data_IF_528432986834
#
_entry.id   IF_528432986834
#
_cell.length_a   1.000
_cell.length_b   1.000
_cell.length_c   1.000
_cell.angle_alpha   90.00
_cell.angle_beta   90.00
_cell.angle_gamma   90.00
#
_symmetry.space_group_name_H-M   'P 1'
#
loop_
_entity.id
_entity.type
_entity.pdbx_description
1 polymer ?
#
# COMPACT_ATOMS: atom_id res chain seq x y z
N UNK A 1 -8.12 -24.74 -4.29
CA UNK A 1 -8.59 -26.06 -4.99
C UNK A 1 -8.38 -26.10 -6.48
N UNK A 2 -6.97 -27.11 -7.27
CA UNK A 2 -7.52 -27.00 -8.50
C UNK A 2 -8.55 -27.90 -9.09
N UNK A 3 -9.36 -27.62 -10.18
CA UNK A 3 -9.75 -29.12 -10.86
C UNK A 3 -9.21 -28.75 -12.57
N UNK A 4 -8.18 -29.75 -12.96
CA UNK A 4 -8.16 -29.69 -14.08
C UNK A 4 -9.02 -30.53 -14.40
N UNK A 5 -9.77 -30.37 -15.96
CA UNK A 5 -10.35 -31.26 -16.96
C UNK A 5 -9.86 -31.34 -17.87
N UNK A 6 -9.83 -32.99 -18.09
CA UNK A 6 -9.02 -33.28 -19.50
C UNK A 6 -9.76 -33.73 -20.21
N UNK A 7 -10.40 -33.19 -21.38
CA UNK A 7 -11.13 -33.80 -22.31
C UNK A 7 -10.27 -34.98 -23.47
N UNK A 8 -11.36 -36.17 -23.49
CA UNK A 8 -11.08 -37.23 -24.30
C UNK A 8 -11.48 -36.50 -25.54
N UNK A 9 -10.74 -37.03 -26.45
CA UNK A 9 -11.15 -37.15 -27.80
C UNK A 9 -12.18 -38.24 -27.93
N UNK A 10 -13.21 -38.09 -28.70
CA UNK A 10 -14.20 -38.60 -29.75
C UNK A 10 -14.94 -38.13 -30.16
N UNK A 11 -15.30 -38.43 -31.30
CA UNK A 11 -16.66 -38.13 -32.29
C UNK A 11 -16.77 -37.13 -33.31
N UNK A 12 -16.48 -37.19 -34.44
CA UNK A 12 -16.86 -35.95 -35.13
C UNK A 12 -17.97 -37.44 -36.37
N UNK A 13 -18.81 -36.71 -36.72
CA UNK A 13 -19.64 -37.53 -37.65
C UNK A 13 -19.16 -36.85 -39.27
N UNK A 14 -19.27 -37.67 -40.33
CA UNK A 14 -18.80 -37.59 -41.33
C UNK A 14 -19.07 -36.44 -42.31
N UNK A 15 -19.02 -35.47 -42.94
CA UNK A 15 -19.19 -35.04 -44.47
C UNK A 15 -20.32 -35.80 -45.07
N UNK A 16 -21.31 -35.61 -45.47
CA UNK A 16 -21.87 -35.45 -46.82
C UNK A 16 -21.66 -34.80 -47.87
N UNK A 17 -20.98 -34.82 -49.20
CA UNK A 17 -21.08 -34.22 -49.96
C UNK A 17 -22.29 -34.65 -51.14
N UNK A 18 -22.49 -32.86 -51.75
CA UNK A 18 -23.38 -32.84 -53.06
C UNK A 18 -23.14 -32.30 -53.69
N UNK A 19 -23.47 -32.59 -55.12
CA UNK A 19 -22.21 -31.95 -56.32
C UNK A 19 -22.84 -30.75 -56.86
N UNK A 20 -22.14 -30.51 -57.51
CA UNK A 20 -22.14 -29.13 -58.35
C UNK A 20 -22.94 -29.00 -59.82
N UNK A 21 -23.57 -27.99 -59.86
CA UNK A 21 -24.22 -27.48 -61.20
C UNK A 21 -23.37 -26.11 -61.53
N UNK A 22 -23.30 -25.97 -62.85
CA UNK A 22 -22.71 -24.96 -63.17
C UNK A 22 -23.40 -23.74 -63.71
N UNK A 23 -23.70 -22.50 -63.10
CA UNK A 23 -24.74 -21.48 -63.81
C UNK A 23 -23.55 -19.69 -64.17
N UNK A 24 -23.57 -19.74 -65.39
CA UNK A 24 -22.60 -18.86 -65.89
C UNK A 24 -23.58 -17.21 -65.61
N UNK A 25 -23.15 -16.44 -65.20
CA UNK A 25 -23.42 -14.98 -66.03
C UNK A 25 -23.09 -13.54 -65.45
N UNK A 26 -22.15 -12.92 -66.05
CA UNK A 26 -21.34 -11.73 -65.99
C UNK A 26 -22.53 -10.60 -64.44
N UNK A 27 -22.30 -10.23 -64.23
CA UNK A 27 -22.26 -9.03 -63.84
C UNK A 27 -20.92 -7.88 -63.68
N UNK A 28 -20.30 -7.12 -63.58
CA UNK A 28 -19.30 -6.32 -62.89
C UNK A 28 -19.89 -5.41 -62.17
N UNK A 29 -19.45 -5.42 -60.78
CA UNK A 29 -20.10 -4.49 -60.28
C UNK A 29 -18.57 -3.88 -59.14
N UNK A 30 -18.37 -2.92 -59.65
CA UNK A 30 -17.45 -2.18 -58.72
C UNK A 30 -17.74 -2.43 -57.25
N UNK A 31 -16.30 -3.06 -56.73
CA UNK A 31 -16.11 -3.28 -55.48
C UNK A 31 -15.33 -2.00 -54.79
N UNK A 32 -16.19 -1.00 -54.50
CA UNK A 32 -15.29 0.19 -53.47
C UNK A 32 -14.91 -0.50 -52.32
N UNK A 33 -13.59 -0.77 -52.21
CA UNK A 33 -12.87 -1.28 -50.91
C UNK A 33 -13.34 -0.08 -50.00
N UNK A 34 -13.70 0.19 -49.18
CA UNK A 34 -13.97 0.54 -47.83
C UNK A 34 -13.00 -0.02 -46.79
N UNK A 35 -11.38 0.53 -47.26
CA UNK A 35 -11.02 0.75 -46.12
C UNK A 35 -11.85 1.08 -44.56
N UNK A 36 -12.08 -0.26 -44.18
CA UNK A 36 -12.17 0.27 -42.71
C UNK A 36 -11.05 0.79 -42.18
N UNK A 37 -10.76 2.07 -41.84
CA UNK A 37 -9.90 2.65 -40.60
C UNK A 37 -10.10 2.05 -39.43
N UNK A 38 -10.06 0.67 -39.24
CA UNK A 38 -10.40 0.23 -37.40
C UNK A 38 -9.40 1.39 -36.72
N UNK A 39 -10.04 2.43 -35.76
CA UNK A 39 -9.05 3.19 -34.83
C UNK A 39 -7.92 1.88 -34.41
N UNK A 40 -6.97 2.32 -34.73
CA UNK A 40 -5.68 1.76 -34.39
C UNK A 40 -5.56 1.89 -33.04
N UNK A 41 -6.23 1.52 -31.72
CA UNK A 41 -6.43 1.54 -30.78
C UNK A 41 -4.57 1.73 -30.02
N UNK A 42 -4.06 2.95 -30.25
CA UNK A 42 -3.01 3.09 -29.33
C UNK A 42 -2.85 2.29 -28.20
N UNK A 43 -2.13 0.95 -28.52
CA UNK A 43 -1.20 0.78 -27.44
C UNK A 43 -1.14 1.42 -26.25
N UNK A 44 -1.79 1.71 -25.14
CA UNK A 44 -1.35 2.96 -24.03
C UNK A 44 -0.38 2.20 -23.57
N UNK A 45 0.75 2.80 -23.35
CA UNK A 45 2.46 2.39 -22.95
C UNK A 45 2.21 1.92 -21.90
N UNK A 46 2.25 0.42 -21.49
CA UNK A 46 2.34 0.20 -20.12
C UNK A 46 2.79 0.71 -19.40
N UNK A 47 2.27 0.94 -18.08
CA UNK A 47 3.00 1.70 -17.31
C UNK A 47 4.19 0.88 -16.89
N UNK A 48 5.37 1.86 -17.10
CA UNK A 48 6.86 1.36 -16.17
C UNK A 48 7.01 2.81 -15.35
N UNK A 49 7.78 2.16 -14.30
CA UNK A 49 8.66 2.87 -13.47
C UNK A 49 10.05 2.66 -13.19
N UNK A 50 11.04 4.03 -12.46
CA UNK A 50 12.69 3.57 -12.21
C UNK A 50 12.55 2.98 -11.20
N UNK A 51 11.41 2.78 -10.21
CA UNK A 51 11.76 2.25 -9.10
C UNK A 51 11.75 1.06 -8.99
N UNK A 52 13.19 0.14 -8.28
CA UNK A 52 13.52 -1.05 -8.64
C UNK A 52 12.06 -2.19 -8.21
N UNK A 53 11.49 -1.69 -7.18
CA UNK A 53 10.38 -2.12 -6.57
C UNK A 53 9.15 -1.56 -6.47
N UNK A 54 7.79 -1.66 -6.97
CA UNK A 54 6.87 -0.79 -6.78
C UNK A 54 5.54 -2.25 -6.79
N UNK A 55 4.76 -1.40 -6.27
CA UNK A 55 3.17 -1.73 -5.54
C UNK A 55 2.01 -0.75 -5.20
N UNK A 56 1.73 -0.89 -6.13
CA UNK A 56 0.09 0.14 -6.02
C UNK A 56 -1.05 -1.07 -6.20
N UNK A 57 -2.26 -0.51 -5.63
CA UNK A 57 -3.60 -1.19 -4.95
C UNK A 57 -4.62 -0.45 -4.77
N UNK A 58 -5.70 -0.60 -5.29
CA UNK A 58 -6.72 0.19 -4.92
C UNK A 58 -7.38 -0.68 -3.78
N UNK A 59 -8.12 0.80 -2.53
CA UNK A 59 -8.14 -0.18 -1.29
C UNK A 59 -9.23 -0.21 -0.71
N UNK A 60 -10.20 -0.21 -1.76
CA UNK A 60 -11.75 -0.76 -1.43
C UNK A 60 -12.09 -2.19 -1.75
N UNK A 61 -11.32 -3.11 -2.74
CA UNK A 61 -11.12 -3.77 -3.37
C UNK A 61 -10.24 -5.08 -2.77
N UNK A 62 -8.75 -4.20 -2.90
CA UNK A 62 -7.82 -4.83 -2.36
C UNK A 62 -6.91 -5.42 -4.00
N UNK A 63 -7.74 -4.58 -4.82
CA UNK A 63 -7.34 -4.82 -6.22
C UNK A 63 -5.81 -4.15 -6.40
N UNK A 64 -4.53 -5.37 -6.92
CA UNK A 64 -3.54 -5.00 -7.64
C UNK A 64 -3.62 -4.55 -8.81
N UNK A 65 -3.07 -3.35 -8.66
CA UNK A 65 -3.18 -2.21 -10.18
C UNK A 65 -1.94 -2.66 -10.71
N UNK A 66 -0.52 -2.29 -9.94
CA UNK A 66 0.77 -2.63 -10.53
C UNK A 66 1.45 -3.22 -9.68
N UNK A 67 2.67 -4.25 -10.22
CA UNK A 67 3.12 -4.51 -8.96
C UNK A 67 4.78 -4.98 -10.04
N UNK A 68 5.67 -5.09 -9.27
CA UNK A 68 7.30 -5.03 -9.85
C UNK A 68 8.06 -5.39 -9.09
N UNK A 69 8.38 -6.90 -8.86
CA UNK A 69 8.94 -7.17 -8.02
C UNK A 69 8.96 -7.01 -6.49
N UNK A 70 7.11 -6.67 -6.16
CA UNK A 70 6.87 -6.08 -4.84
C UNK A 70 7.50 -7.03 -3.40
N UNK A 71 7.67 -8.70 -3.49
CA UNK A 71 8.29 -9.21 -2.50
C UNK A 71 9.73 -9.45 -2.60
N UNK A 72 10.40 -8.78 -3.06
CA UNK A 72 11.83 -8.77 -3.07
C UNK A 72 11.98 -7.68 -1.59
N UNK A 73 13.29 -8.61 -0.85
CA UNK A 73 13.42 -8.08 0.65
C UNK A 73 14.30 -6.58 0.39
N UNK A 74 13.77 -5.63 0.93
CA UNK A 74 14.94 -4.25 1.20
C UNK A 74 14.75 -4.15 2.55
N UNK A 75 15.92 -3.02 3.04
CA UNK A 75 15.81 -2.41 3.85
C UNK A 75 14.99 -1.48 4.24
N UNK A 76 13.72 -1.57 5.24
CA UNK A 76 12.97 -0.40 5.19
C UNK A 76 13.17 1.01 5.42
N UNK A 77 14.73 1.18 6.10
CA UNK A 77 14.80 2.48 6.71
C UNK A 77 13.61 3.11 7.21
N UNK A 78 13.21 4.32 7.70
CA UNK A 78 12.41 4.94 7.77
C UNK A 78 11.15 4.24 7.57
N UNK A 79 11.18 3.84 7.02
CA UNK A 79 9.42 3.00 6.23
C UNK A 79 9.00 1.79 7.77
N UNK A 80 10.01 1.37 8.37
CA UNK A 80 9.58 0.61 9.87
C UNK A 80 8.65 1.46 10.52
N UNK A 81 8.84 2.80 10.65
CA UNK A 81 8.21 3.44 11.70
C UNK A 81 6.46 3.21 11.62
N UNK A 82 6.34 2.75 10.11
CA UNK A 82 4.98 2.40 10.22
C UNK A 82 4.26 1.88 11.25
N UNK A 83 5.39 0.27 11.12
CA UNK A 83 4.89 -0.45 12.16
C UNK A 83 5.07 -0.03 13.54
N UNK A 84 6.04 0.78 13.88
CA UNK A 84 6.46 1.32 15.15
C UNK A 84 4.95 2.36 15.58
N UNK A 85 4.72 3.21 14.56
CA UNK A 85 2.61 3.78 15.23
C UNK A 85 1.57 2.95 14.96
N UNK A 86 2.01 1.72 14.20
CA UNK A 86 0.96 0.94 14.16
C UNK A 86 0.79 0.26 15.84
N UNK A 87 2.11 -0.49 16.47
CA UNK A 87 1.66 -0.70 17.96
C UNK A 87 1.19 0.64 19.19
N UNK A 88 1.46 1.63 18.89
CA UNK A 88 1.34 2.63 19.28
C UNK A 88 -0.20 2.87 19.13
N UNK A 89 -0.65 3.24 17.61
CA UNK A 89 -2.16 3.06 17.51
C UNK A 89 -2.58 1.90 17.81
N UNK A 90 -2.25 1.05 18.35
CA UNK A 90 -2.58 -0.24 19.24
C UNK A 90 -3.17 -0.29 20.47
N UNK A 91 -1.73 0.14 20.92
CA UNK A 91 -1.85 0.51 22.02
C UNK A 91 -2.95 2.00 23.02
N UNK A 92 -2.53 2.38 22.17
CA UNK A 92 -3.75 3.89 22.13
C UNK A 92 -5.54 2.74 22.17
N UNK A 93 -5.64 2.25 20.98
CA UNK A 93 -6.95 1.96 20.82
C UNK A 93 -7.66 0.74 21.88
N UNK A 94 -6.38 0.22 22.86
CA UNK A 94 -6.22 -0.91 23.53
C UNK A 94 -6.53 -0.32 25.29
N UNK A 95 -6.35 1.15 25.34
CA UNK A 95 -6.28 1.77 26.33
C UNK A 95 -5.07 1.30 27.43
N UNK A 96 -3.73 0.33 26.83
CA UNK A 96 -2.77 0.64 27.65
C UNK A 96 -1.99 1.57 27.26
N UNK A 97 -2.03 2.72 26.72
CA UNK A 97 -2.01 4.34 26.76
C UNK A 97 -2.49 4.98 26.48
N UNK A 98 -2.27 6.32 26.83
CA UNK A 98 -3.43 7.80 26.63
C UNK A 98 -2.67 8.26 25.88
N UNK A 99 -3.35 9.15 25.26
CA UNK A 99 -2.39 10.49 24.44
C UNK A 99 -1.76 11.78 25.03
N UNK A 100 -2.42 11.44 26.22
CA UNK A 100 -1.36 12.12 27.36
C UNK A 100 -0.31 11.49 28.24
N UNK A 101 -0.09 10.56 28.28
CA UNK A 101 0.63 9.73 28.61
C UNK A 101 1.65 10.42 28.56
N UNK A 102 3.05 10.71 29.68
CA UNK A 102 4.00 11.24 29.62
C UNK A 102 5.40 9.78 29.54
N UNK A 103 6.39 10.35 28.31
CA UNK A 103 7.50 9.26 28.24
C UNK A 103 8.61 10.27 28.93
N UNK A 104 9.69 9.84 29.69
CA UNK A 104 10.97 10.53 30.03
C UNK A 104 12.12 10.19 28.57
N UNK A 105 12.40 10.99 28.49
CA UNK A 105 13.61 11.03 27.49
C UNK A 105 15.13 10.24 27.94
N UNK A 106 14.96 9.36 27.78
CA UNK A 106 15.68 8.56 28.35
C UNK A 106 17.45 9.25 27.28
N UNK A 107 18.48 8.85 28.31
CA UNK A 107 19.71 8.81 27.46
C UNK A 107 20.24 8.27 26.45
N UNK A 108 19.19 6.78 25.94
CA UNK A 108 19.69 6.57 24.27
C UNK A 108 18.84 6.82 23.53
N UNK A 109 17.47 7.49 23.90
CA UNK A 109 17.02 8.05 23.32
C UNK A 109 17.65 9.24 22.45
N UNK A 110 17.88 10.23 23.89
CA UNK A 110 18.44 11.03 22.72
C UNK A 110 19.95 11.27 22.52
N UNK A 111 20.71 9.95 22.32
CA UNK A 111 21.73 9.91 21.87
C UNK A 111 22.11 9.48 20.49
N UNK A 112 21.06 8.09 20.21
CA UNK A 112 21.30 7.72 19.53
C UNK A 112 20.02 7.79 18.32
N UNK A 113 18.74 8.71 18.37
CA UNK A 113 17.73 9.23 18.00
C UNK A 113 17.72 10.68 17.97
N UNK A 114 18.16 11.09 18.95
CA UNK A 114 18.29 12.38 19.23
C UNK A 114 19.02 13.65 17.98
N UNK A 115 19.10 15.05 18.52
CA UNK A 115 20.13 15.36 17.84
C UNK A 115 21.73 15.19 17.98
N UNK A 116 22.29 14.63 19.08
CA UNK A 116 23.74 14.20 19.13
C UNK A 116 24.19 13.26 18.08
N UNK A 117 22.77 12.44 17.09
CA UNK A 117 22.78 11.22 15.83
C UNK A 117 23.16 11.42 14.94
N UNK A 118 22.62 13.16 14.11
CA UNK A 118 23.03 13.50 13.20
C UNK A 118 21.57 12.82 12.14
N UNK A 119 20.77 12.57 12.46
CA UNK A 119 19.92 12.24 12.03
C UNK A 119 18.43 12.76 12.24
N UNK A 120 17.29 12.23 11.76
CA UNK A 120 15.90 13.05 12.14
C UNK A 120 15.74 12.52 13.46
N UNK A 121 15.23 14.33 13.61
CA UNK A 121 15.16 14.19 15.53
C UNK A 121 14.26 15.13 15.56
N UNK A 122 12.77 15.13 16.50
CA UNK A 122 12.03 15.82 17.02
C UNK A 122 13.09 17.29 17.93
N UNK A 123 13.80 16.64 18.38
CA UNK A 123 14.87 17.79 19.52
C UNK A 123 14.16 17.59 20.63
N UNK A 124 13.92 15.99 20.85
CA UNK A 124 13.79 15.91 22.30
C UNK A 124 14.58 16.46 23.51
N UNK A 125 14.29 16.52 23.97
CA UNK A 125 15.48 17.58 25.48
C UNK A 125 15.59 16.12 26.30
N UNK A 126 17.03 15.73 27.17
CA UNK A 126 17.69 14.84 28.12
C UNK A 126 16.78 14.96 29.03
N UNK A 127 15.88 13.92 29.92
CA UNK A 127 15.24 13.79 30.69
C UNK A 127 13.74 14.97 31.19
N UNK A 128 13.98 15.49 30.22
CA UNK A 128 12.29 15.74 29.65
C UNK A 128 11.11 15.03 29.92
N UNK A 129 9.99 15.37 29.43
CA UNK A 129 8.75 14.24 29.69
C UNK A 129 8.11 14.73 28.16
N UNK A 130 7.61 14.26 27.58
CA UNK A 130 6.37 13.93 26.23
C UNK A 130 5.41 13.19 26.14
N UNK A 131 5.03 13.72 25.78
CA UNK A 131 3.30 13.62 26.08
C UNK A 131 3.24 12.36 24.65
N UNK A 132 2.63 10.98 24.51
CA UNK A 132 2.37 10.22 23.07
C UNK A 132 1.80 10.84 21.95
N UNK A 133 0.87 12.10 22.23
CA UNK A 133 0.41 12.91 21.30
C UNK A 133 1.65 13.64 20.15
N UNK A 134 2.56 14.50 21.31
CA UNK A 134 3.43 15.08 20.73
C UNK A 134 4.90 14.20 19.76
N UNK A 135 4.56 13.00 20.45
CA UNK A 135 5.63 11.77 19.88
C UNK A 135 5.18 11.21 18.56
N UNK A 136 3.66 10.56 18.41
CA UNK A 136 3.34 10.91 16.95
C UNK A 136 3.82 11.86 16.46
N UNK A 137 3.47 13.05 16.83
CA UNK A 137 3.54 14.15 15.57
C UNK A 137 5.27 13.90 15.20
N UNK A 138 5.86 14.11 16.40
CA UNK A 138 7.49 13.88 16.06
C UNK A 138 7.86 12.85 14.81
N UNK A 139 7.25 11.74 15.36
CA UNK A 139 7.63 10.79 14.77
C UNK A 139 7.01 10.32 12.88
N UNK A 140 5.93 10.96 12.73
CA UNK A 140 4.99 10.98 11.50
C UNK A 140 5.51 11.83 10.85
N UNK A 141 5.36 13.50 11.41
CA UNK A 141 5.84 14.51 10.52
C UNK A 141 7.17 14.41 9.88
N UNK A 142 8.10 14.30 11.33
CA UNK A 142 9.66 14.56 11.20
C UNK A 142 10.26 13.69 10.72
N UNK A 143 9.60 12.32 11.15
CA UNK A 143 10.42 10.94 10.78
C UNK A 143 11.77 10.72 12.05
N UNK A 144 10.92 11.68 13.17
CA UNK A 144 11.71 11.75 14.39
C UNK A 144 12.33 10.31 15.48
N UNK A 145 14.14 9.84 14.87
CA UNK A 145 14.29 8.81 15.67
C UNK A 145 14.14 8.81 17.10
N UNK A 146 14.56 9.82 17.98
CA UNK A 146 14.24 10.30 19.47
C UNK A 146 12.90 9.44 19.86
N UNK A 147 11.58 10.00 19.00
CA UNK A 147 10.04 10.04 19.29
C UNK A 147 9.72 8.46 19.01
N UNK A 148 10.83 7.92 18.08
CA UNK A 148 10.85 6.04 18.72
C UNK A 148 10.85 5.54 19.51
N UNK A 149 12.15 6.11 19.90
CA UNK A 149 13.07 5.25 21.12
C UNK A 149 11.83 5.95 22.38
N UNK A 150 12.02 6.61 22.48
CA UNK A 150 11.09 7.59 23.72
C UNK A 150 9.66 6.17 23.64
N UNK A 151 9.40 6.18 22.45
CA UNK A 151 7.70 5.76 22.60
C UNK A 151 7.68 4.26 22.46
N UNK A 152 8.94 3.45 22.31
CA UNK A 152 9.15 1.69 22.15
C UNK A 152 9.86 1.84 23.77
N UNK A 153 10.84 2.18 24.86
CA UNK A 153 10.65 2.37 25.82
C UNK A 153 10.01 2.71 26.50
N UNK A 154 8.90 3.25 26.23
CA UNK A 154 7.77 3.81 27.28
C UNK A 154 6.76 2.68 27.33
N UNK A 155 6.55 2.19 26.07
CA UNK A 155 5.43 1.08 25.82
C UNK A 155 6.00 -0.37 26.05
N UNK A 156 7.43 -0.86 26.04
CA UNK A 156 7.73 -2.08 25.89
C UNK A 156 9.08 -2.11 26.98
N UNK A 157 9.24 -0.87 28.02
CA UNK A 157 10.58 -0.89 28.91
C UNK A 157 12.17 -1.06 27.96
N UNK A 158 12.45 -1.29 27.09
CA UNK A 158 13.20 -1.42 26.35
C UNK A 158 12.76 -1.30 24.47
N UNK A 159 13.86 -1.22 23.78
CA UNK A 159 14.06 -0.67 22.02
C UNK A 159 13.73 -2.15 21.68
N UNK A 160 14.84 -2.73 22.35
CA UNK A 160 15.00 -4.57 22.22
C UNK A 160 13.07 -5.05 22.13
N UNK A 161 12.48 -4.92 23.55
CA UNK A 161 11.51 -5.53 23.57
C UNK A 161 9.94 -4.95 22.69
N UNK A 162 10.51 -3.94 22.29
CA UNK A 162 9.64 -3.50 21.37
C UNK A 162 9.47 -3.79 20.10
N UNK A 163 10.76 -4.09 19.24
CA UNK A 163 11.21 -4.97 18.36
C UNK A 163 10.79 -6.35 18.87
N UNK A 164 10.57 -7.07 19.55
CA UNK A 164 9.96 -7.82 19.58
C UNK A 164 8.79 -8.27 19.29
N UNK A 165 7.76 -7.35 20.16
CA UNK A 165 6.38 -6.62 20.35
C UNK A 165 6.05 -6.48 18.43
N UNK A 166 7.35 -5.63 18.02
CA UNK A 166 6.84 -5.43 16.64
C UNK A 166 6.42 -6.64 15.31
N UNK A 167 8.01 -7.78 15.78
CA UNK A 167 7.52 -8.82 15.32
C UNK A 167 6.41 -9.56 15.57
N UNK A 168 5.84 -9.78 16.35
CA UNK A 168 5.13 -10.50 16.91
C UNK A 168 3.40 -10.21 16.53
N UNK A 169 3.40 -9.06 16.48
CA UNK A 169 2.11 -7.66 15.86
C UNK A 169 1.95 -7.92 14.21
N UNK A 170 3.11 -8.05 13.76
CA UNK A 170 3.22 -8.37 12.00
C UNK A 170 2.89 -9.59 11.62
N UNK A 171 2.87 -10.88 12.57
CA UNK A 171 2.65 -11.74 12.20
C UNK A 171 1.36 -12.00 12.20
N UNK A 172 0.22 -11.11 13.55
CA UNK A 172 -1.13 -11.04 13.84
C UNK A 172 -1.56 -10.25 12.52
N UNK A 173 -0.97 -9.72 12.14
CA UNK A 173 -1.14 -8.19 10.82
C UNK A 173 -1.56 -8.94 9.52
N UNK A 174 -0.81 -10.15 9.36
CA UNK A 174 -0.66 -11.16 8.28
C UNK A 174 0.77 -10.73 7.21
N UNK A 175 1.71 -9.65 8.29
CA UNK A 175 3.13 -9.73 7.07
C UNK A 175 3.92 -10.41 7.18
N UNK A 176 4.05 -11.45 5.76
CA UNK A 176 4.78 -12.83 5.79
C UNK A 176 6.28 -12.22 5.87
N UNK A 177 6.58 -11.71 5.39
CA UNK A 177 8.15 -11.02 4.74
C UNK A 177 9.18 -10.19 5.62
N UNK A 178 8.36 -9.67 6.75
CA UNK A 178 8.99 -8.63 7.23
C UNK A 178 9.90 -9.19 8.67
N UNK A 179 10.71 -8.48 9.10
CA UNK A 179 11.46 -8.75 10.32
C UNK A 179 11.70 -6.96 10.60
N UNK A 180 11.59 -6.79 12.30
CA UNK A 180 12.20 -5.30 12.63
C UNK A 180 13.09 -5.60 13.73
N UNK A 181 13.90 -4.75 14.08
CA UNK A 181 15.41 -5.16 14.85
C UNK A 181 14.88 -4.05 15.50
N UNK A 182 14.72 -2.82 15.17
CA UNK A 182 14.43 -1.62 15.88
C UNK A 182 13.05 -0.79 15.67
N UNK A 183 12.76 0.52 16.38
CA UNK A 183 11.89 0.96 16.17
C UNK A 183 11.97 2.12 15.26
N UNK A 184 13.26 2.88 14.79
CA UNK A 184 13.61 3.53 13.82
C UNK A 184 13.69 3.47 12.70
N UNK A 185 14.06 2.00 12.52
CA UNK A 185 14.38 1.62 10.89
C UNK A 185 15.83 2.28 10.27
N UNK A 186 16.96 2.62 11.41
CA UNK A 186 17.85 2.55 11.78
C UNK A 186 18.49 1.43 11.26
N UNK A 187 20.23 1.29 10.52
CA UNK A 187 20.39 0.32 9.60
C UNK A 187 20.56 -1.24 10.67
N UNK A 188 20.15 -2.26 10.19
CA UNK A 188 20.52 -3.56 10.71
C UNK A 188 20.75 -4.30 10.36
N UNK A 189 21.49 -5.54 9.70
CA UNK A 189 20.65 -6.61 8.47
C UNK A 189 20.46 -7.39 8.31
N UNK A 190 19.42 -7.57 9.58
CA UNK A 190 18.40 -8.59 9.41
C UNK A 190 17.52 -7.64 9.34
N UNK A 191 17.53 -6.43 9.56
CA UNK A 191 15.97 -5.50 9.46
C UNK A 191 15.74 -5.65 8.22
N UNK A 192 14.70 -6.31 7.69
CA UNK A 192 14.05 -6.45 5.93
C UNK A 192 12.81 -6.11 6.19
N UNK A 193 11.92 -5.69 5.11
CA UNK A 193 10.65 -5.67 4.66
C UNK A 193 10.19 -5.67 2.92
N UNK A 194 8.91 -6.50 2.87
CA UNK A 194 8.60 -6.07 1.29
C UNK A 194 7.57 -5.36 1.01
N UNK A 195 7.47 -4.57 -0.30
CA UNK A 195 6.73 -3.61 -0.18
C UNK A 195 5.01 -4.38 -0.40
N UNK A 196 5.05 -5.80 -1.00
CA UNK A 196 3.40 -6.32 -0.47
C UNK A 196 3.45 -6.27 1.37
N UNK A 197 4.29 -6.34 2.28
CA UNK A 197 4.06 -6.55 3.56
C UNK A 197 3.78 -4.63 3.96
N UNK A 198 4.26 -3.34 3.77
CA UNK A 198 4.33 -2.21 3.75
C UNK A 198 3.12 -1.76 3.04
N UNK A 199 2.52 -2.19 2.06
CA UNK A 199 1.21 -2.21 1.13
C UNK A 199 -0.01 -2.63 2.09
N UNK A 200 0.29 -3.56 2.96
CA UNK A 200 -0.84 -4.45 3.62
C UNK A 200 -0.43 -3.58 4.85
N UNK A 201 0.45 -3.31 5.86
CA UNK A 201 0.85 -2.61 7.00
C UNK A 201 -0.47 -0.94 6.94
N UNK A 202 0.48 -0.35 5.45
CA UNK A 202 -0.78 1.13 5.21
C UNK A 202 -1.98 0.98 5.47
N UNK A 203 -2.72 -0.74 4.96
CA UNK A 203 -4.25 -0.14 4.34
C UNK A 203 -4.49 -0.40 6.09
N UNK A 204 -3.84 -1.71 6.66
CA UNK A 204 -4.45 -1.77 7.76
C UNK A 204 -4.28 -0.81 8.85
N UNK A 205 -3.02 0.02 8.65
CA UNK A 205 -3.17 1.24 9.79
C UNK A 205 -4.37 2.37 9.16
N UNK A 206 -4.58 2.29 7.62
CA UNK A 206 -5.89 3.37 7.55
C UNK A 206 -7.28 3.19 8.25
N UNK A 207 -7.66 1.73 8.21
CA UNK A 207 -8.70 0.99 8.32
C UNK A 207 -9.07 0.37 9.65
N UNK A 208 -8.37 0.38 10.35
CA UNK A 208 -7.89 0.03 11.49
C UNK A 208 -7.88 1.23 12.93
N UNK A 209 -7.14 2.01 12.19
CA UNK A 209 -6.89 3.56 13.07
C UNK A 209 -7.55 5.20 12.41
N UNK A 210 -8.61 4.93 11.85
CA UNK A 210 -8.49 5.82 11.45
C UNK A 210 -8.50 7.26 12.07
N UNK A 211 -8.75 7.29 12.97
CA UNK A 211 -8.66 8.51 13.93
C UNK A 211 -7.01 9.25 14.07
N UNK A 212 -6.68 8.11 14.30
CA UNK A 212 -4.89 8.24 14.43
C UNK A 212 -4.15 8.01 12.96
N UNK A 213 -5.17 7.44 12.23
CA UNK A 213 -4.54 7.90 10.63
C UNK A 213 -4.15 9.79 9.98
N UNK A 214 -5.21 10.66 10.44
CA UNK A 214 -5.18 11.61 10.03
C UNK A 214 -4.08 12.76 9.88
N UNK A 215 -3.07 12.19 11.32
CA UNK A 215 -1.79 12.59 11.48
C UNK A 215 -0.85 13.03 10.14
N UNK A 216 -1.12 11.20 9.50
CA UNK A 216 0.03 11.40 8.39
C UNK A 216 -0.36 12.68 7.21
N UNK A 217 -1.63 13.48 7.28
CA UNK A 217 -2.08 14.28 6.56
C UNK A 217 -1.23 15.91 6.97
N UNK A 218 -0.92 15.86 8.33
CA UNK A 218 -0.62 16.82 9.26
C UNK A 218 0.83 17.30 8.49
N UNK A 219 0.79 18.83 7.72
CA UNK A 219 2.18 19.22 6.68
C UNK A 219 2.87 19.82 7.71
N UNK A 220 3.02 20.13 8.81
CA UNK A 220 4.10 20.58 9.67
C UNK A 220 3.56 20.35 11.24
N UNK A 221 4.34 20.20 12.08
CA UNK A 221 4.58 20.45 13.32
C UNK A 221 5.55 21.11 14.15
N UNK A 222 4.96 21.84 15.04
CA UNK A 222 6.61 23.30 16.17
C UNK A 222 6.10 22.62 17.58
N UNK A 223 7.62 21.87 17.60
CA UNK A 223 8.17 21.90 19.72
C UNK A 223 9.01 22.08 19.59
N UNK A 224 8.82 22.71 20.73
CA UNK A 224 9.85 23.82 21.15
C UNK A 224 10.36 24.68 20.36
N UNK A 225 9.68 24.90 19.89
CA UNK A 225 9.44 26.16 19.18
C UNK A 225 10.28 26.27 17.85
N UNK A 226 10.65 24.71 17.20
CA UNK A 226 10.92 24.41 16.24
C UNK A 226 9.96 23.97 15.27
N UNK A 227 9.86 24.60 14.21
CA UNK A 227 9.00 24.50 13.12
C UNK A 227 9.41 23.18 12.05
N UNK A 228 8.86 22.50 12.17
CA UNK A 228 9.09 21.08 11.46
C UNK A 228 8.08 20.68 10.39
N UNK A 229 8.64 20.28 9.07
CA UNK A 229 7.83 19.92 8.03
C UNK A 229 7.75 18.93 7.41
N UNK A 230 6.76 17.92 7.27
CA UNK A 230 6.12 16.85 6.94
C UNK A 230 7.16 16.31 6.15
N UNK A 231 8.15 14.94 5.84
CA UNK A 231 9.04 14.70 5.29
C UNK A 231 8.34 14.03 3.75
N UNK A 232 6.88 13.64 3.58
CA UNK A 232 6.17 12.78 2.37
C UNK A 232 5.81 14.10 1.37
N UNK A 233 6.81 13.94 0.45
CA UNK A 233 6.61 15.19 -0.56
C UNK A 233 5.23 14.81 -1.04
N UNK A 234 4.30 13.99 -1.16
CA UNK A 234 2.53 13.73 -1.84
C UNK A 234 2.11 14.72 -1.75
N UNK A 235 2.47 14.91 -0.15
CA UNK A 235 1.01 16.25 0.27
C UNK A 235 1.27 17.39 -0.07
N UNK A 236 2.17 17.87 -1.16
CA UNK A 236 2.32 19.20 -1.61
C UNK A 236 2.04 19.21 -3.21
N UNK A 237 1.54 17.63 -3.63
CA UNK A 237 1.65 17.52 -4.79
C UNK A 237 -0.18 17.40 -5.45
N UNK A 238 -1.22 18.27 -4.45
CA UNK A 238 -2.41 18.32 -5.29
C UNK A 238 -2.92 16.83 -5.86
N UNK A 239 -2.36 15.48 -5.37
CA UNK A 239 -3.12 14.62 -5.74
C UNK A 239 -4.19 13.59 -5.11
N UNK A 240 -4.21 14.60 -3.93
CA UNK A 240 -5.59 14.00 -3.06
C UNK A 240 -4.26 12.78 -2.00
N UNK A 241 -3.14 13.18 -1.93
CA UNK A 241 -2.51 12.29 -0.83
C UNK A 241 -2.74 13.03 0.32
N UNK A 242 -2.68 12.10 1.27
CA UNK A 242 -3.14 11.84 2.75
C UNK A 242 -1.53 11.12 3.77
N UNK A 243 -0.89 10.66 2.96
CA UNK A 243 -0.21 9.70 4.06
C UNK A 243 1.00 9.00 2.84
N UNK A 244 1.67 8.27 3.35
CA UNK A 244 2.09 8.13 4.98
C UNK A 244 3.58 8.33 5.21
N UNK A 245 4.33 7.79 4.29
CA UNK A 245 6.03 7.84 4.53
C UNK A 245 7.41 7.66 3.61
N UNK A 246 8.08 8.20 4.23
CA UNK A 246 9.54 7.51 2.90
C UNK A 246 10.84 7.21 4.12
N UNK A 247 11.55 6.77 3.21
CA UNK A 247 12.87 6.22 3.84
C UNK A 247 14.05 6.04 2.81
N UNK A 248 15.32 6.20 3.04
CA UNK A 248 15.91 5.68 2.52
C UNK A 248 17.50 4.91 3.25
N UNK A 249 18.38 4.63 2.10
CA UNK A 249 19.18 3.66 2.85
C UNK A 249 20.47 3.66 1.29
N UNK A 250 21.47 3.72 1.40
CA UNK A 250 22.47 3.40 0.21
C UNK A 250 22.06 2.08 -0.43
N UNK A 251 21.71 0.90 0.49
CA UNK A 251 21.71 -0.20 -0.25
C UNK A 251 20.09 -0.23 -0.81
N UNK A 252 19.46 0.05 -0.33
CA UNK A 252 17.94 0.17 -1.09
C UNK A 252 17.20 1.24 -1.86
N UNK A 253 18.08 2.38 -1.44
CA UNK A 253 17.59 4.05 -2.11
C UNK A 253 16.68 4.46 -2.06
N UNK A 254 16.16 5.62 -2.52
CA UNK A 254 14.91 5.71 -1.53
C UNK A 254 13.45 5.30 -1.90
N UNK A 255 12.72 5.25 -0.91
CA UNK A 255 11.76 4.26 -1.06
C UNK A 255 10.08 4.99 -0.10
N UNK A 256 9.15 5.10 -0.61
CA UNK A 256 8.06 5.84 0.22
C UNK A 256 6.93 4.94 -0.28
N UNK A 257 5.96 4.70 0.89
CA UNK A 257 4.63 4.58 0.95
C UNK A 257 3.60 5.95 1.09
N UNK A 258 2.92 5.94 -0.22
CA UNK A 258 1.75 6.98 -0.14
C UNK A 258 0.25 6.07 0.13
N UNK A 259 -0.38 7.18 0.02
CA UNK A 259 -1.82 6.74 -0.04
C UNK A 259 -2.23 7.76 -0.58
N UNK A 260 -3.17 7.93 -1.26
CA UNK A 260 -4.10 8.94 -2.09
C UNK A 260 -5.51 8.88 -2.08
N UNK A 261 -6.43 9.85 -2.15
CA UNK A 261 -7.93 9.42 -2.54
C UNK A 261 -8.22 10.52 -4.00
N UNK A 262 -8.94 9.83 -4.91
CA UNK A 262 -8.74 10.51 -5.65
C UNK A 262 -10.63 10.12 -6.36
N UNK A 263 -11.62 10.68 -6.46
CA UNK A 263 -13.20 10.16 -6.91
C UNK A 263 -13.68 9.52 -5.98
N UNK A 264 -13.39 9.78 -5.00
CA UNK A 264 -13.78 8.76 -3.85
C UNK A 264 -13.26 7.13 -3.60
N UNK A 265 -11.85 7.26 -4.79
CA UNK A 265 -11.64 5.75 -4.93
C UNK A 265 -10.25 6.63 -4.03
N UNK A 266 -9.53 5.18 -2.90
CA UNK A 266 -8.25 5.10 -2.42
C UNK A 266 -7.23 4.34 -2.94
N UNK A 267 -6.19 4.67 -3.28
CA UNK A 267 -5.26 4.04 -3.58
C UNK A 267 -4.09 4.21 -2.71
N UNK A 268 -2.98 3.16 -2.65
CA UNK A 268 -2.02 2.48 -1.44
C UNK A 268 -0.80 1.99 -2.34
N UNK A 269 0.39 3.04 -2.41
CA UNK A 269 1.72 2.37 -3.50
C UNK A 269 2.99 2.47 -2.33
N UNK A 270 3.82 1.49 -3.20
CA UNK A 270 4.70 1.55 -2.03
C UNK A 270 5.87 1.71 -3.50
N UNK A 271 7.22 2.36 -3.15
CA UNK A 271 8.10 2.35 -4.23
C UNK A 271 9.27 1.95 -3.86
N UNK A 272 10.23 1.62 -4.46
CA UNK A 272 11.74 1.66 -3.46
C UNK A 272 12.68 0.99 -4.62
N UNK A 273 14.09 1.92 -4.60
CA UNK A 273 15.44 1.69 -4.91
C UNK A 273 15.18 2.54 -6.26
N UNK A 274 14.76 4.36 -5.67
CA UNK A 274 14.99 5.20 -6.86
C UNK A 274 16.29 6.17 -6.33
N UNK A 275 16.97 6.59 -7.16
CA UNK A 275 17.91 6.95 -7.09
C UNK A 275 18.43 8.80 -6.16
N UNK A 276 17.25 9.15 -6.29
CA UNK A 276 17.03 10.56 -5.69
C UNK A 276 15.74 10.96 -5.14
N UNK A 277 16.00 11.87 -3.82
CA UNK A 277 14.52 12.35 -3.29
C UNK A 277 13.94 12.86 -4.51
N UNK A 278 14.22 13.78 -5.35
CA UNK A 278 13.35 14.23 -6.31
C UNK A 278 12.72 13.11 -7.39
N UNK A 279 13.38 12.31 -7.66
CA UNK A 279 12.91 11.28 -8.45
C UNK A 279 11.64 10.11 -7.64
N UNK A 280 12.04 10.20 -6.55
CA UNK A 280 11.49 9.42 -5.50
C UNK A 280 9.36 9.98 -6.03
N UNK A 281 9.75 11.44 -5.38
CA UNK A 281 8.11 12.30 -5.67
C UNK A 281 7.74 12.58 -7.10
N UNK A 282 8.86 12.03 -8.04
CA UNK A 282 8.20 12.27 -9.57
C UNK A 282 7.23 10.98 -10.14
N UNK A 283 8.57 9.85 -9.75
CA UNK A 283 7.93 8.58 -9.60
C UNK A 283 6.65 7.87 -8.97
N UNK A 284 6.51 8.57 -7.60
CA UNK A 284 5.41 8.72 -6.63
C UNK A 284 3.79 9.09 -7.09
N UNK A 285 4.56 10.60 -7.83
CA UNK A 285 3.36 11.05 -8.60
C UNK A 285 2.76 10.45 -9.60
N UNK A 286 3.65 10.05 -10.78
CA UNK A 286 3.66 9.60 -11.80
C UNK A 286 2.50 7.93 -11.54
N UNK A 287 2.90 7.11 -10.88
CA UNK A 287 2.05 5.73 -10.66
C UNK A 287 0.80 6.26 -9.86
N UNK A 288 0.54 7.20 -9.05
CA UNK A 288 -1.20 7.78 -8.75
C UNK A 288 -1.50 8.39 -10.13
N UNK A 289 -1.34 9.27 -10.88
CA UNK A 289 -1.84 9.83 -11.68
C UNK A 289 -2.57 8.84 -12.94
N UNK A 290 -0.98 7.65 -13.43
CA UNK A 290 -1.60 6.80 -14.02
C UNK A 290 -2.97 6.08 -13.33
N UNK A 291 -2.83 5.78 -12.23
CA UNK A 291 -4.11 5.01 -11.55
C UNK A 291 -5.43 5.44 -11.68
N UNK A 292 -5.31 6.77 -11.36
CA UNK A 292 -6.22 7.85 -11.49
C UNK A 292 -6.95 7.36 -13.44
N UNK A 293 -6.19 7.53 -14.10
CA UNK A 293 -6.68 7.51 -15.50
C UNK A 293 -6.58 6.29 -16.38
N UNK A 294 -6.11 5.23 -15.84
CA UNK A 294 -5.97 3.88 -16.58
C UNK A 294 -7.13 2.87 -15.98
N UNK A 295 -7.31 3.05 -15.04
CA UNK A 295 -8.89 2.28 -14.08
C UNK A 295 -9.80 2.98 -14.04
N UNK A 296 -11.19 2.15 -14.29
CA UNK A 296 -12.49 2.62 -14.18
C UNK A 296 -13.40 1.39 -13.01
N UNK A 297 -14.08 1.91 -12.72
CA UNK A 297 -14.84 0.58 -11.77
C UNK A 297 -16.11 0.22 -12.72
N UNK A 298 -16.25 -0.77 -12.92
CA UNK A 298 -17.36 -1.49 -13.53
C UNK A 298 -18.50 -2.52 -13.01
N UNK A 299 -19.07 -2.07 -12.83
CA UNK A 299 -20.24 -2.83 -11.68
C UNK A 299 -20.69 -3.70 -12.87
N UNK A 300 -20.18 -5.14 -12.25
CA UNK A 300 -20.79 -6.12 -12.61
C UNK A 300 -21.83 -6.68 -13.22
N UNK A 301 -23.04 -6.93 -11.54
CA UNK A 301 -23.93 -7.29 -11.00
C UNK A 301 -25.07 -5.73 -11.27
N UNK A 302 -25.99 -5.72 -11.12
CA UNK A 302 -26.90 -4.56 -10.09
C UNK A 302 -27.08 -4.37 -9.05
N UNK A 303 -27.37 -4.23 -7.72
CA UNK A 303 -27.86 -4.08 -6.76
C UNK A 303 -29.11 -5.22 -6.39
N UNK A 304 -28.69 -6.22 -5.76
CA UNK A 304 -29.83 -7.71 -5.72
C UNK A 304 -30.59 -7.79 -6.45
N UNK A 305 -29.43 -8.17 -8.06
CA UNK A 305 -29.00 -8.90 -8.77
C UNK A 305 -28.94 -10.67 -8.28
N UNK A 306 -29.42 -11.87 -9.05
CA UNK A 306 -29.23 -12.76 -8.69
C UNK A 306 -27.76 -13.13 -9.06
N UNK A 307 -26.49 -13.39 -9.16
CA UNK A 307 -25.41 -13.43 -9.27
C UNK A 307 -25.51 -15.32 -9.32
N UNK A 308 -25.90 -16.32 -8.78
CA UNK A 308 -25.76 -17.70 -8.54
C UNK A 308 -26.91 -18.39 -7.70
N UNK A 309 -27.40 -19.61 -7.74
CA UNK A 309 -27.89 -20.21 -6.82
C UNK A 309 -26.87 -21.38 -6.09
N UNK A 310 -27.03 -21.44 -4.56
CA UNK A 310 -26.80 -22.26 -3.58
C UNK A 310 -27.47 -23.30 -3.68
N UNK A 311 -27.43 -24.52 -3.26
CA UNK A 311 -28.02 -26.14 -3.48
C UNK A 311 -28.08 -26.03 -1.71
N UNK A 312 -29.51 -26.27 -1.35
CA UNK A 312 -30.09 -26.28 0.00
C UNK A 312 -30.11 -27.82 0.33
N UNK A 313 -29.37 -28.57 0.96
CA UNK A 313 -29.39 -30.08 1.29
C UNK A 313 -30.58 -30.10 2.22
N UNK A 314 -31.46 -30.62 2.23
CA UNK A 314 -32.49 -30.85 4.10
C UNK A 314 -33.51 -29.80 3.96
N UNK A 315 -33.66 -28.70 3.04
CA UNK A 315 -34.67 -27.85 3.09
C UNK A 315 -35.56 -27.37 2.29
N UNK A 316 -37.17 -27.03 2.65
CA UNK A 316 -38.15 -26.88 1.75
C UNK A 316 -37.97 -26.63 0.51
N UNK A 317 -36.66 -25.44 0.52
CA UNK A 317 -36.34 -25.58 -1.70
C UNK A 317 -35.13 -25.81 -1.65
N UNK A 318 -34.85 -26.35 -2.87
CA UNK A 318 -33.81 -26.81 -3.55
C UNK A 318 -32.47 -26.43 -3.55
N UNK A 319 -32.67 -25.10 -3.76
CA UNK A 319 -32.12 -23.88 -3.93
C UNK A 319 -31.79 -22.50 -3.08
N UNK A 320 -31.39 -21.41 -3.26
CA UNK A 320 -31.77 -20.25 -2.74
C UNK A 320 -30.66 -19.33 -3.99
N UNK A 321 -31.11 -18.40 -4.13
CA UNK A 321 -30.42 -17.17 -4.78
C UNK A 321 -29.29 -16.62 -3.90
N UNK A 322 -28.20 -16.41 -4.67
CA UNK A 322 -27.19 -15.73 -3.65
C UNK A 322 -27.22 -14.53 -4.84
N UNK A 323 -27.33 -13.07 -4.44
CA UNK A 323 -27.70 -11.47 -4.53
C UNK A 323 -26.64 -10.94 -4.40
N UNK A 324 -26.55 -9.93 -5.17
CA UNK A 324 -25.11 -9.17 -4.84
C UNK A 324 -26.14 -8.05 -3.84
N UNK A 325 -24.98 -7.70 -2.74
CA UNK A 325 -25.35 -7.01 -1.50
C UNK A 325 -24.18 -5.70 -1.77
N UNK A 326 -24.85 -4.80 -1.45
CA UNK A 326 -23.75 -3.12 -1.39
C UNK A 326 -23.67 -3.65 0.05
N UNK A 327 -22.16 -3.35 -0.07
CA UNK A 327 -21.16 -3.52 1.37
C UNK A 327 -21.13 -1.91 2.32
#
# INVERSE_FOLDING_TARGET
MRLSYAMTETDFPRQRTLPLQPFRKLAASLAVVLLAASPVHAQEALFDTKAKQALMLEDQTGTILYAKTPDTLIEPAALAKLMTMELVFHALKTGQIKIDTQYTVSENAWRTGGAPSGGSTMFAKLKSSISVGDLIQGVIVQSANDGCIILAEGIAGSEQKFAEMMNARAKEIGLKNSTFRNSTGLPDPEQKVSLTDLVTLARYIKHEYPEYYRTYAQESFTWNNIFQRNRNPLLKLDIGADGMGTGYTEQSGYGLVGSAEHNGRRYIAALSGLATDKERAEEAKKIFEWAYSAFEEVNIFAEGETIAEASVFGGVKSSVPLKEHER
#
